data_IF_713840835676
#
_entry.id   IF_713840835676
#
_cell.length_a   1.000
_cell.length_b   1.000
_cell.length_c   1.000
_cell.angle_alpha   90.00
_cell.angle_beta   90.00
_cell.angle_gamma   90.00
#
_symmetry.space_group_name_H-M   'P 1'
#
loop_
_entity.id
_entity.type
_entity.pdbx_description
1 polymer ?
#
# COMPACT_ATOMS: atom_id res chain seq x y z
N UNK A 1 -14.34 19.06 4.56
CA UNK A 1 -14.30 19.45 3.30
C UNK A 1 -13.11 19.94 3.47
N UNK A 2 -12.33 19.96 2.58
CA UNK A 2 -10.99 20.98 3.06
C UNK A 2 -10.21 21.09 1.25
N UNK A 3 -10.69 22.02 0.44
CA UNK A 3 -10.51 22.79 -0.73
C UNK A 3 -11.42 22.48 -1.79
N UNK A 4 -11.27 23.16 -2.81
CA UNK A 4 -10.35 23.48 -3.52
C UNK A 4 -10.32 24.85 -4.46
N UNK A 5 -11.26 25.18 -5.37
CA UNK A 5 -11.57 26.04 -6.12
C UNK A 5 -12.89 26.58 -6.19
N UNK A 6 -13.60 27.06 -6.21
CA UNK A 6 -14.84 27.90 -6.60
C UNK A 6 -15.10 29.03 -7.88
N UNK A 7 -15.63 28.70 -8.68
CA UNK A 7 -15.64 29.78 -10.16
C UNK A 7 -16.98 30.62 -10.71
N UNK A 8 -17.21 31.35 -11.18
CA UNK A 8 -18.68 31.64 -11.79
C UNK A 8 -18.21 32.50 -13.03
N UNK A 9 -18.92 32.41 -13.93
CA UNK A 9 -19.42 33.17 -14.99
C UNK A 9 -20.87 33.16 -15.18
N UNK A 10 -21.30 34.03 -16.19
CA UNK A 10 -23.33 34.00 -16.65
C UNK A 10 -22.78 33.00 -17.57
N UNK A 11 -22.07 32.28 -18.29
CA UNK A 11 -21.90 31.32 -19.06
C UNK A 11 -22.54 30.15 -18.54
N UNK A 12 -20.89 29.93 -17.34
CA UNK A 12 -20.77 28.43 -16.89
C UNK A 12 -21.58 28.23 -15.54
N UNK A 13 -22.30 29.15 -14.92
CA UNK A 13 -22.82 29.08 -13.40
C UNK A 13 -21.87 29.20 -12.48
N UNK A 14 -22.50 28.72 -11.36
CA UNK A 14 -21.60 28.58 -10.11
C UNK A 14 -20.68 27.46 -10.27
N UNK A 15 -19.70 27.08 -10.50
CA UNK A 15 -18.80 25.93 -9.91
C UNK A 15 -17.88 26.01 -8.88
N UNK A 16 -17.91 24.77 -8.62
CA UNK A 16 -16.54 24.30 -7.57
C UNK A 16 -15.91 22.39 -7.47
N UNK A 17 -14.65 22.41 -7.30
CA UNK A 17 -14.19 21.57 -6.95
C UNK A 17 -13.84 21.90 -5.47
N UNK A 18 -14.13 20.21 -4.85
CA UNK A 18 -14.12 20.21 -3.57
C UNK A 18 -13.50 18.94 -3.08
N UNK A 19 -12.78 18.40 -2.36
CA UNK A 19 -11.93 17.57 -1.12
C UNK A 19 -12.82 17.15 -0.02
N UNK A 20 -13.00 16.16 -0.08
CA UNK A 20 -12.95 15.74 1.29
C UNK A 20 -12.40 13.69 2.10
N UNK A 21 -11.93 14.21 3.39
CA UNK A 21 -11.46 13.14 3.71
C UNK A 21 -11.85 12.75 4.38
N UNK A 22 -12.41 11.41 4.60
CA UNK A 22 -13.02 10.79 5.88
C UNK A 22 -12.21 9.11 5.52
N UNK A 23 -11.92 8.38 7.04
CA UNK A 23 -11.86 6.83 7.36
C UNK A 23 -10.54 6.59 6.23
N UNK A 24 -9.73 7.46 6.43
CA UNK A 24 -8.68 7.18 5.38
C UNK A 24 -8.86 7.25 4.04
N UNK A 25 -10.07 7.74 3.59
CA UNK A 25 -10.57 7.49 1.65
C UNK A 25 -10.54 9.23 1.45
N UNK A 26 -10.12 9.58 0.51
CA UNK A 26 -10.46 11.06 -0.09
C UNK A 26 -11.20 11.12 -1.17
N UNK A 27 -12.03 11.83 -1.11
CA UNK A 27 -12.94 11.69 -2.21
C UNK A 27 -12.63 13.81 -3.40
N UNK A 28 -12.53 13.67 -4.75
CA UNK A 28 -12.37 14.72 -5.25
C UNK A 28 -13.99 14.93 -5.62
N UNK A 29 -14.77 15.94 -5.84
CA UNK A 29 -16.04 16.38 -6.28
C UNK A 29 -15.50 17.59 -7.31
N UNK A 30 -16.56 17.68 -8.67
CA UNK A 30 -16.69 18.47 -9.65
C UNK A 30 -18.08 18.87 -9.84
N UNK A 31 -18.65 19.61 -9.30
CA UNK A 31 -19.57 20.38 -10.21
C UNK A 31 -19.60 21.76 -10.72
N UNK A 32 -20.90 21.85 -11.51
CA UNK A 32 -20.51 22.89 -12.54
C UNK A 32 -22.09 23.41 -13.03
N UNK A 33 -21.84 24.57 -13.50
CA UNK A 33 -23.42 24.60 -14.03
C UNK A 33 -24.55 25.64 -13.29
N UNK A 34 -24.48 25.28 -12.28
CA UNK A 34 -25.39 25.29 -10.98
C UNK A 34 -26.04 26.80 -11.05
N UNK A 35 -27.29 27.04 -10.60
CA UNK A 35 -27.84 28.65 -10.83
C UNK A 35 -27.66 29.53 -9.58
N UNK A 36 -27.28 28.92 -8.49
CA UNK A 36 -27.03 29.68 -7.19
C UNK A 36 -25.64 28.83 -6.34
N UNK A 37 -24.81 30.00 -6.08
CA UNK A 37 -24.03 29.36 -5.15
C UNK A 37 -24.25 28.48 -3.74
N UNK A 38 -25.64 28.52 -3.17
CA UNK A 38 -25.89 27.73 -2.04
C UNK A 38 -26.46 26.13 -2.83
N UNK A 39 -27.18 26.22 -3.58
CA UNK A 39 -27.43 24.73 -4.09
C UNK A 39 -26.11 24.35 -4.78
N UNK A 40 -25.23 24.63 -5.36
CA UNK A 40 -23.64 24.02 -5.44
C UNK A 40 -23.22 23.38 -4.94
N UNK A 41 -23.16 24.05 -3.19
CA UNK A 41 -22.45 24.07 -2.02
C UNK A 41 -23.33 22.49 -1.42
N UNK A 42 -25.36 22.54 -1.79
CA UNK A 42 -25.73 21.63 -1.22
C UNK A 42 -25.74 20.44 -2.13
N UNK A 43 -25.37 20.61 -3.00
CA UNK A 43 -25.36 19.28 -3.97
C UNK A 43 -23.82 18.71 -3.90
N UNK A 44 -22.61 19.41 -3.94
CA UNK A 44 -21.40 19.18 -3.80
C UNK A 44 -21.32 18.36 -2.27
N UNK A 45 -21.90 18.66 -1.56
CA UNK A 45 -22.10 17.85 0.13
C UNK A 45 -23.01 17.04 0.06
N UNK A 46 -24.08 16.34 -0.81
CA UNK A 46 -24.88 15.50 -1.14
C UNK A 46 -24.00 14.49 -1.90
N UNK A 47 -23.58 14.95 -2.91
CA UNK A 47 -22.66 14.28 -3.35
C UNK A 47 -21.17 13.17 -3.34
N UNK A 48 -20.48 13.86 -2.34
CA UNK A 48 -19.65 13.95 -1.14
C UNK A 48 -19.69 12.62 -0.61
N UNK A 49 -21.02 13.23 0.33
CA UNK A 49 -21.42 11.85 1.46
C UNK A 49 -22.63 10.69 0.86
N UNK A 50 -22.75 10.41 -0.66
CA UNK A 50 -23.05 9.65 -1.43
C UNK A 50 -22.12 8.67 -1.91
N UNK A 51 -21.06 9.49 -2.29
CA UNK A 51 -19.42 8.87 -2.44
C UNK A 51 -18.83 8.13 -0.55
N UNK A 52 -19.43 8.39 0.50
CA UNK A 52 -18.76 8.32 1.39
C UNK A 52 -19.77 7.34 1.89
N UNK A 53 -21.25 7.45 1.61
CA UNK A 53 -21.72 5.82 2.00
C UNK A 53 -21.96 4.66 1.18
N UNK A 54 -21.27 5.08 -0.10
CA UNK A 54 -21.00 4.17 -1.34
C UNK A 54 -20.20 2.94 -0.69
N UNK A 55 -18.86 3.56 -1.04
CA UNK A 55 -17.18 2.95 -0.72
C UNK A 55 -16.80 3.22 0.73
N UNK A 56 -15.94 2.54 0.65
CA UNK A 56 -14.83 2.49 1.78
C UNK A 56 -13.42 1.80 1.36
N UNK A 57 -12.38 2.26 2.30
CA UNK A 57 -11.46 1.81 2.21
C UNK A 57 -10.92 0.94 2.92
N UNK A 58 -9.93 -0.46 2.37
CA UNK A 58 -9.54 -1.20 3.81
C UNK A 58 -8.62 -1.15 3.08
N UNK A 59 -7.70 -1.53 4.70
CA UNK A 59 -6.12 -1.61 4.45
C UNK A 59 -5.84 -3.60 3.92
N UNK A 60 -5.06 -3.46 3.05
CA UNK A 60 -4.75 -5.10 2.43
C UNK A 60 -3.56 -5.45 2.78
N UNK A 61 -2.55 -4.26 3.20
CA UNK A 61 -1.26 -4.80 3.84
C UNK A 61 -0.46 -3.51 3.63
N UNK A 62 0.64 -4.01 4.80
CA UNK A 62 1.04 -2.80 5.64
C UNK A 62 2.66 -2.71 5.69
N UNK A 63 3.21 -2.06 5.50
CA UNK A 63 4.71 -1.73 5.86
C UNK A 63 5.39 -2.46 6.66
N UNK A 64 4.23 -3.00 7.71
CA UNK A 64 4.44 -4.10 8.94
C UNK A 64 4.28 -5.45 8.64
N UNK A 65 3.50 -5.64 7.09
CA UNK A 65 3.31 -6.91 7.10
C UNK A 65 4.19 -7.98 6.12
N UNK A 66 4.82 -9.37 7.07
CA UNK A 66 5.21 -10.23 6.42
C UNK A 66 4.93 -10.65 4.77
N UNK A 67 5.48 -10.36 3.72
CA UNK A 67 5.36 -10.76 2.63
C UNK A 67 5.64 -12.17 2.02
N UNK A 68 6.97 -11.96 2.40
CA UNK A 68 7.70 -13.58 2.24
C UNK A 68 9.39 -13.18 3.31
N UNK A 69 10.15 -13.81 2.50
CA UNK A 69 11.22 -14.04 3.44
C UNK A 69 12.61 -13.68 2.81
N UNK A 70 13.73 -13.20 2.62
CA UNK A 70 14.84 -13.02 1.90
C UNK A 70 15.70 -13.98 2.87
N UNK A 71 16.54 -14.93 2.60
CA UNK A 71 17.79 -15.81 2.35
C UNK A 71 18.74 -15.69 1.87
N UNK A 72 19.85 -15.07 2.63
CA UNK A 72 21.59 -15.41 2.37
C UNK A 72 22.36 -16.43 3.22
N UNK A 73 23.10 -17.19 2.69
CA UNK A 73 23.90 -18.00 3.34
C UNK A 73 24.97 -16.95 3.89
N UNK A 74 25.54 -15.92 3.41
CA UNK A 74 26.49 -15.25 3.93
C UNK A 74 26.52 -14.60 4.72
N UNK A 75 25.11 -14.40 5.18
CA UNK A 75 23.86 -12.92 6.02
C UNK A 75 24.04 -13.71 7.60
N UNK A 76 24.73 -12.77 8.32
CA UNK A 76 24.48 -12.98 9.79
C UNK A 76 23.15 -13.77 10.55
N UNK A 77 22.27 -13.03 9.68
CA UNK A 77 20.77 -13.38 10.46
C UNK A 77 20.38 -14.85 9.16
N UNK A 78 20.84 -14.97 8.70
CA UNK A 78 20.70 -15.96 7.68
C UNK A 78 18.99 -15.74 6.46
N UNK A 79 18.32 -15.17 7.81
CA UNK A 79 17.08 -14.89 7.25
C UNK A 79 16.19 -13.58 7.73
N UNK A 80 15.62 -12.89 6.97
CA UNK A 80 14.76 -11.65 7.08
C UNK A 80 13.49 -11.59 6.55
N UNK A 81 12.50 -10.78 7.11
CA UNK A 81 11.20 -11.02 6.36
C UNK A 81 11.57 -9.57 5.58
N UNK A 82 10.63 -10.17 4.16
CA UNK A 82 10.17 -9.02 3.43
C UNK A 82 9.41 -8.37 3.34
N UNK A 83 9.02 -6.77 3.62
CA UNK A 83 7.86 -6.15 3.86
C UNK A 83 7.58 -4.80 2.62
N UNK A 84 6.06 -4.83 2.19
CA UNK A 84 5.88 -3.69 1.41
C UNK A 84 6.81 -2.25 1.98
N UNK A 85 7.69 -1.48 0.77
CA UNK A 85 7.30 0.14 1.21
C UNK A 85 6.49 0.74 1.42
N UNK A 86 5.45 0.57 1.18
CA UNK A 86 4.17 1.46 1.43
C UNK A 86 3.01 0.42 1.78
N UNK A 87 1.80 1.07 2.36
CA UNK A 87 0.61 0.48 2.43
C UNK A 87 0.07 0.07 1.41
N UNK A 88 -0.89 -0.80 1.48
CA UNK A 88 -1.54 -0.90 0.24
C UNK A 88 -3.38 -0.83 0.56
N UNK A 89 -3.71 0.05 0.10
CA UNK A 89 -5.51 0.73 0.88
C UNK A 89 -6.02 0.28 -0.74
N UNK A 90 -7.49 -1.14 -0.60
CA UNK A 90 -8.07 -1.34 -1.76
C UNK A 90 -9.20 -0.33 -1.20
N UNK A 91 -10.32 -0.07 -2.31
CA UNK A 91 -11.53 0.21 -2.41
C UNK A 91 -12.26 -0.60 -2.22
N UNK A 92 -13.21 -0.68 -1.64
CA UNK A 92 -14.61 -1.26 -1.83
C UNK A 92 -15.85 -0.50 -1.77
N UNK A 93 -17.12 -1.45 -2.42
CA UNK A 93 -18.58 -0.74 -2.19
C UNK A 93 -18.81 -1.87 -0.60
N UNK A 94 -19.88 -0.74 -0.46
CA UNK A 94 -19.74 -0.99 1.01
C UNK A 94 -21.34 -2.20 0.93
N UNK A 95 -21.42 -3.18 1.60
CA UNK A 95 -22.57 -4.75 0.95
C UNK A 95 -22.02 -4.91 0.22
N UNK A 96 -20.51 -5.28 -0.43
CA UNK A 96 -20.44 -6.54 -1.46
C UNK A 96 -19.46 -6.86 -0.31
N UNK A 97 -19.16 -8.31 -0.65
CA UNK A 97 -18.18 -9.34 -0.29
C UNK A 97 -16.58 -8.66 -0.55
N UNK A 98 -16.03 -8.76 0.83
CA UNK A 98 -14.78 -8.13 0.12
C UNK A 98 -13.88 -8.77 -0.88
N UNK A 99 -12.84 -8.16 -1.91
CA UNK A 99 -12.27 -8.53 -3.01
C UNK A 99 -11.46 -9.80 -2.76
N UNK A 100 -11.64 -10.66 -3.92
CA UNK A 100 -10.50 -11.79 -3.70
C UNK A 100 -9.16 -11.03 -4.45
N UNK A 101 -8.52 -11.07 -3.51
CA UNK A 101 -7.29 -10.30 -3.67
C UNK A 101 -5.87 -11.54 -3.53
N UNK A 102 -4.94 -11.46 -4.22
CA UNK A 102 -3.77 -12.18 -4.47
C UNK A 102 -2.15 -11.65 -4.69
N UNK A 103 -1.30 -11.74 -4.07
CA UNK A 103 0.02 -11.42 -4.32
C UNK A 103 1.01 -12.26 -4.89
N UNK A 104 1.94 -11.92 -5.54
CA UNK A 104 2.95 -12.09 -6.12
C UNK A 104 4.24 -11.61 -5.67
N UNK A 105 5.12 -12.36 -5.15
CA UNK A 105 6.36 -11.61 -4.27
C UNK A 105 7.53 -12.39 -5.56
N UNK A 106 8.84 -11.12 -6.00
CA UNK A 106 9.66 -11.28 -6.98
C UNK A 106 10.74 -10.13 -6.11
N UNK A 107 11.50 -11.36 -5.64
CA UNK A 107 13.23 -10.49 -5.66
C UNK A 107 14.36 -10.01 -6.27
N UNK A 108 14.57 -9.26 -6.65
CA UNK A 108 15.52 -9.16 -8.12
C UNK A 108 16.78 -8.98 -7.43
N UNK A 109 17.09 -8.35 -6.10
CA UNK A 109 18.70 -8.22 -5.52
C UNK A 109 18.63 -9.05 -4.48
N UNK A 110 19.87 -9.81 -4.66
CA UNK A 110 20.29 -10.89 -4.21
C UNK A 110 22.08 -10.64 -3.15
N UNK A 111 22.26 -9.72 -3.58
CA UNK A 111 23.64 -9.19 -3.41
C UNK A 111 23.27 -8.71 -1.81
N UNK A 112 24.32 -8.89 -0.83
CA UNK A 112 24.51 -7.89 0.52
C UNK A 112 25.63 -7.60 0.71
N UNK A 113 26.00 -6.13 0.85
CA UNK A 113 24.94 -5.74 2.45
C UNK A 113 23.59 -5.28 1.58
N UNK A 114 22.43 -5.32 2.43
CA UNK A 114 21.22 -4.70 2.12
C UNK A 114 20.76 -3.87 3.18
N UNK A 115 20.41 -2.46 3.08
CA UNK A 115 20.10 -1.80 4.28
C UNK A 115 18.01 -1.92 3.99
N UNK A 116 18.12 -1.80 5.63
CA UNK A 116 16.20 -1.17 5.44
C UNK A 116 16.14 -0.37 4.91
N UNK A 117 15.17 -0.22 4.01
CA UNK A 117 14.44 0.92 2.94
C UNK A 117 15.25 0.33 1.23
N UNK A 118 16.24 -0.25 1.62
CA UNK A 118 17.21 -0.54 0.08
C UNK A 118 15.20 -1.20 -0.84
N UNK A 119 15.61 -0.82 -1.82
CA UNK A 119 14.39 -1.94 -3.19
C UNK A 119 15.21 -3.37 -3.13
N UNK A 120 14.75 -4.60 -2.80
CA UNK A 120 15.08 -5.42 -2.96
C UNK A 120 14.19 -6.31 -3.98
N UNK A 121 13.01 -5.58 -4.39
CA UNK A 121 11.96 -6.32 -5.33
C UNK A 121 10.71 -5.81 -5.38
N UNK A 122 9.87 -6.04 -6.08
CA UNK A 122 8.68 -5.78 -6.17
C UNK A 122 7.24 -7.10 -5.52
N UNK A 123 6.31 -6.18 -5.40
CA UNK A 123 5.02 -7.45 -5.03
C UNK A 123 4.27 -6.72 -6.02
N UNK A 124 3.48 -7.61 -6.80
CA UNK A 124 2.60 -7.47 -7.80
C UNK A 124 1.14 -7.83 -6.99
N UNK A 125 -0.20 -7.00 -6.64
CA UNK A 125 -1.57 -7.50 -6.52
C UNK A 125 -2.23 -7.67 -7.40
N UNK A 126 -2.96 -8.71 -7.48
CA UNK A 126 -3.83 -9.27 -8.62
C UNK A 126 -5.43 -9.80 -8.14
N UNK A 127 -6.11 -9.55 -8.71
CA UNK A 127 -7.64 -9.71 -8.53
C UNK A 127 -7.92 -10.06 -10.04
N UNK A 128 -8.50 -11.42 -9.90
CA UNK A 128 -9.01 -11.64 -11.12
C UNK A 128 -8.01 -12.54 -11.79
N UNK A 129 -6.80 -12.24 -11.70
CA UNK A 129 -5.51 -12.80 -12.67
C UNK A 129 -5.41 -11.03 -13.37
N UNK A 130 -5.58 -10.44 -12.88
CA UNK A 130 -5.25 -8.92 -13.18
C UNK A 130 -4.88 -8.11 -12.12
N UNK A 131 -3.22 -7.57 -12.55
CA UNK A 131 -2.44 -6.72 -12.06
C UNK A 131 -2.95 -5.46 -11.54
N UNK A 132 -3.26 -5.40 -10.24
CA UNK A 132 -4.38 -3.68 -9.82
C UNK A 132 -2.89 -3.32 -9.17
N UNK A 133 -2.22 -3.73 -8.58
CA UNK A 133 -1.06 -2.86 -8.07
C UNK A 133 0.27 -3.54 -8.29
N UNK A 134 1.47 -3.08 -8.55
CA UNK A 134 2.49 -3.33 -8.04
C UNK A 134 3.50 -2.01 -7.37
N UNK A 135 4.45 -2.61 -6.34
CA UNK A 135 5.00 -2.04 -5.25
C UNK A 135 6.71 -2.73 -5.02
N UNK A 136 7.07 -1.77 -4.71
CA UNK A 136 8.29 -1.85 -4.08
C UNK A 136 8.66 -2.70 -2.83
N UNK A 137 9.13 -3.82 -2.39
CA UNK A 137 9.48 -4.56 -1.29
C UNK A 137 11.06 -4.23 -0.95
N UNK A 138 11.07 -4.08 0.52
CA UNK A 138 12.21 -4.21 1.44
C UNK A 138 12.37 -5.35 2.33
N UNK A 139 13.08 -4.99 3.38
CA UNK A 139 13.86 -6.51 4.96
C UNK A 139 13.23 -5.26 5.80
N UNK A 140 13.29 -6.04 6.41
CA UNK A 140 12.78 -5.39 7.89
C UNK A 140 13.78 -4.97 9.09
N UNK A 141 14.54 -5.55 8.53
CA UNK A 141 15.89 -5.41 9.42
C UNK A 141 17.07 -5.25 8.10
N UNK A 142 18.04 -4.91 8.60
CA UNK A 142 19.62 -4.94 8.04
C UNK A 142 19.93 -6.26 7.47
N UNK A 143 20.81 -6.04 6.63
CA UNK A 143 21.62 -7.87 6.06
C UNK A 143 22.30 -7.55 5.59
N UNK A 144 23.71 -7.44 6.80
CA UNK A 144 24.76 -7.82 6.91
C UNK A 144 25.70 -9.26 6.43
N UNK A 145 27.08 -8.87 6.26
CA UNK A 145 27.55 -10.42 6.09
C UNK A 145 28.01 -10.38 6.90
N UNK A 146 27.85 -11.59 6.98
CA UNK A 146 28.48 -12.79 8.02
C UNK A 146 30.59 -12.67 8.13
N UNK A 147 30.83 -12.60 9.21
CA UNK A 147 32.52 -12.89 9.35
C UNK A 147 32.36 -14.87 9.39
N UNK A 148 33.64 -15.41 9.23
CA UNK A 148 33.57 -16.73 9.18
C UNK A 148 33.32 -17.34 10.52
N UNK A 149 33.68 -16.55 11.62
CA UNK A 149 32.95 -17.29 12.90
C UNK A 149 31.85 -16.67 13.42
N UNK A 150 30.62 -15.58 12.98
CA UNK A 150 29.64 -15.76 13.03
C UNK A 150 28.64 -16.87 11.92
N UNK A 151 29.16 -16.95 10.95
CA UNK A 151 28.98 -18.31 10.37
C UNK A 151 28.69 -19.87 10.71
N UNK A 152 29.93 -20.04 11.82
CA UNK A 152 30.27 -21.11 12.19
C UNK A 152 29.02 -21.08 13.55
N UNK A 153 28.94 -20.67 14.04
CA UNK A 153 27.92 -20.26 15.27
C UNK A 153 26.89 -19.80 14.87
N UNK A 154 26.36 -19.30 13.87
CA UNK A 154 25.32 -19.62 13.19
C UNK A 154 25.03 -21.00 12.46
N UNK A 155 25.66 -21.52 11.97
CA UNK A 155 25.28 -22.71 11.53
C UNK A 155 25.08 -24.22 12.45
N UNK A 156 26.22 -23.61 13.75
CA UNK A 156 26.08 -24.79 15.28
C UNK A 156 24.24 -24.29 15.55
N UNK A 157 24.06 -23.46 15.70
CA UNK A 157 22.71 -22.74 16.38
C UNK A 157 21.86 -23.43 15.42
N UNK A 158 21.64 -23.17 14.51
CA UNK A 158 20.62 -23.63 13.11
C UNK A 158 20.36 -25.56 13.50
N UNK A 159 21.74 -26.21 13.54
CA UNK A 159 21.58 -27.41 14.13
C UNK A 159 20.93 -28.06 14.92
N UNK A 160 21.19 -27.04 16.42
CA UNK A 160 21.12 -27.39 17.19
C UNK A 160 19.24 -26.90 17.74
N UNK A 161 18.69 -25.82 17.09
CA UNK A 161 17.42 -25.87 17.07
C UNK A 161 16.69 -26.38 15.71
N UNK A 162 17.32 -27.00 14.93
CA UNK A 162 16.44 -27.63 13.95
C UNK A 162 15.84 -27.10 12.72
N UNK A 163 16.51 -25.81 12.71
CA UNK A 163 15.46 -24.98 11.76
C UNK A 163 16.27 -24.86 10.33
N UNK A 164 16.93 -25.72 9.72
CA UNK A 164 17.93 -25.99 8.85
C UNK A 164 17.60 -27.05 7.84
N UNK A 165 16.95 -27.84 8.55
CA UNK A 165 16.71 -29.07 7.91
C UNK A 165 15.11 -29.49 7.17
N UNK A 166 15.23 -28.11 6.10
CA UNK A 166 14.43 -28.52 4.81
C UNK A 166 15.05 -27.44 3.89
#
# INVERSE_FOLDING_TARGET
MDGLKTGYTKEAGYCLTATAKRNNMRLIGVIMGEETSAKRNEEMSKMLDYGFNLYTVKGYLTTKTKVGTFKNDKSKTGRVNVVPTQDINVLNKKGNKDRDLSYNLEITKKDIPIKKGDVIGYLSVHENNKEIYKINVTVDEDVERANILELLLRNIKDIMTGENIM
#
